data_IF_776137663015
#
_entry.id   IF_776137663015
#
_cell.length_a   1.000
_cell.length_b   1.000
_cell.length_c   1.000
_cell.angle_alpha   90.00
_cell.angle_beta   90.00
_cell.angle_gamma   90.00
#
_symmetry.space_group_name_H-M   'P 1'
#
loop_
_entity.id
_entity.type
_entity.pdbx_description
1 polymer ?
#
# COMPACT_ATOMS: atom_id res chain seq x y z
N UNK A 1 -50.16 -35.62 -20.72
CA UNK A 1 -49.54 -36.41 -20.06
C UNK A 1 -48.54 -36.64 -21.46
N UNK A 2 -47.07 -36.88 -20.87
CA UNK A 2 -46.11 -36.47 -19.79
C UNK A 2 -44.82 -36.41 -19.89
N UNK A 3 -44.24 -36.25 -18.90
CA UNK A 3 -43.50 -35.98 -17.31
C UNK A 3 -42.61 -35.32 -17.13
N UNK A 4 -42.53 -34.51 -15.48
CA UNK A 4 -41.36 -33.86 -14.40
C UNK A 4 -40.25 -34.75 -14.88
N UNK A 5 -39.20 -34.13 -14.56
CA UNK A 5 -38.09 -34.08 -13.57
C UNK A 5 -37.45 -32.63 -12.82
N UNK A 6 -37.65 -32.79 -11.74
CA UNK A 6 -37.37 -32.34 -11.03
C UNK A 6 -36.06 -33.08 -9.55
N UNK A 7 -35.24 -32.73 -9.59
CA UNK A 7 -33.95 -32.71 -8.26
C UNK A 7 -33.62 -31.73 -8.03
N UNK A 8 -33.67 -31.03 -6.75
CA UNK A 8 -33.62 -30.25 -5.75
C UNK A 8 -32.13 -29.91 -5.73
N UNK A 9 -32.45 -28.77 -4.70
CA UNK A 9 -31.66 -27.53 -4.22
C UNK A 9 -30.11 -28.61 -3.73
N UNK A 10 -29.22 -27.77 -3.17
CA UNK A 10 -28.34 -27.39 -2.36
C UNK A 10 -27.76 -25.83 -1.97
N UNK A 11 -28.28 -25.33 -1.05
CA UNK A 11 -28.21 -23.71 -0.85
C UNK A 11 -26.71 -23.86 -0.06
N UNK A 12 -26.13 -22.43 -0.51
CA UNK A 12 -25.09 -22.36 0.11
C UNK A 12 -24.83 -20.66 0.16
N UNK A 13 -25.39 -20.26 1.56
CA UNK A 13 -25.22 -18.78 2.13
C UNK A 13 -24.26 -18.15 2.20
N UNK A 14 -23.74 -17.49 1.12
CA UNK A 14 -22.69 -16.30 1.22
C UNK A 14 -23.14 -15.63 1.42
N UNK A 15 -23.19 -15.24 3.01
CA UNK A 15 -23.40 -13.46 3.47
C UNK A 15 -22.67 -12.82 2.64
N UNK A 16 -23.41 -11.97 1.92
CA UNK A 16 -23.05 -10.60 0.87
C UNK A 16 -22.74 -9.60 2.49
N UNK A 17 -21.30 -8.78 2.67
CA UNK A 17 -20.97 -7.74 3.62
C UNK A 17 -21.37 -6.68 2.89
N UNK A 18 -21.93 -6.24 3.34
CA UNK A 18 -22.84 -4.60 3.31
C UNK A 18 -21.21 -3.80 2.83
N UNK A 19 -21.37 -3.29 2.09
CA UNK A 19 -20.29 -1.75 1.86
C UNK A 19 -21.30 -0.31 1.93
N UNK A 20 -20.25 0.31 2.97
CA UNK A 20 -20.91 1.59 3.21
C UNK A 20 -19.77 2.72 2.60
N UNK A 21 -20.08 3.61 1.73
CA UNK A 21 -19.32 4.54 1.55
C UNK A 21 -20.00 5.54 2.46
N UNK A 22 -18.81 6.76 3.29
CA UNK A 22 -18.73 7.73 4.37
C UNK A 22 -17.99 8.84 3.24
N UNK A 23 -18.84 10.20 3.04
CA UNK A 23 -18.73 11.07 3.49
C UNK A 23 -18.78 12.00 4.55
N UNK A 24 -17.86 12.77 5.01
CA UNK A 24 -18.07 13.08 6.12
C UNK A 24 -17.55 14.86 6.29
N UNK A 25 -18.95 16.04 6.34
CA UNK A 25 -19.09 17.56 5.81
C UNK A 25 -18.53 18.30 7.35
N UNK A 26 -17.52 18.26 7.52
CA UNK A 26 -16.83 18.97 8.72
C UNK A 26 -17.29 18.93 10.39
N UNK A 27 -16.30 19.14 11.46
CA UNK A 27 -16.53 18.82 12.79
C UNK A 27 -16.47 20.68 13.21
N UNK A 28 -17.31 20.59 14.06
CA UNK A 28 -17.13 21.51 15.46
C UNK A 28 -19.13 21.53 16.48
N UNK A 29 -19.07 20.77 17.16
CA UNK A 29 -20.55 21.84 18.00
C UNK A 29 -20.41 21.72 19.37
N UNK A 30 -20.20 23.09 20.40
CA UNK A 30 -20.37 23.07 21.27
C UNK A 30 -22.14 22.68 22.01
N UNK A 31 -22.13 22.15 23.59
CA UNK A 31 -23.74 21.81 23.62
C UNK A 31 -24.39 22.73 24.48
N UNK A 32 -25.44 22.88 24.51
CA UNK A 32 -26.75 23.38 25.58
C UNK A 32 -27.79 22.54 25.89
N UNK A 33 -28.11 22.32 26.80
CA UNK A 33 -29.42 21.28 26.86
C UNK A 33 -30.93 21.89 26.83
N UNK A 34 -31.92 21.44 26.41
CA UNK A 34 -33.47 21.40 27.68
C UNK A 34 -34.35 20.37 26.57
N UNK A 35 -35.36 20.16 27.54
CA UNK A 35 -36.24 18.99 27.45
C UNK A 35 -37.61 19.19 26.94
N UNK A 36 -38.32 17.68 26.41
CA UNK A 36 -39.53 17.37 26.49
C UNK A 36 -40.19 17.55 24.72
N UNK A 37 -41.11 16.45 25.09
CA UNK A 37 -41.98 15.28 25.03
C UNK A 37 -43.01 14.89 24.43
N UNK A 38 -43.34 13.37 24.31
CA UNK A 38 -44.68 13.36 23.66
C UNK A 38 -44.65 12.73 22.10
N UNK A 39 -45.53 11.63 21.77
CA UNK A 39 -45.78 10.96 21.09
C UNK A 39 -47.35 10.72 20.52
N UNK A 40 -47.71 10.29 19.04
CA UNK A 40 -49.05 9.37 18.50
C UNK A 40 -48.59 8.64 17.13
N UNK A 41 -49.36 7.57 17.23
CA UNK A 41 -49.36 6.96 15.75
C UNK A 41 -49.40 7.00 14.41
N UNK A 42 -49.54 5.50 13.84
CA UNK A 42 -49.00 5.76 12.17
C UNK A 42 -50.35 4.56 11.37
N UNK A 43 -50.40 5.14 10.22
CA UNK A 43 -50.50 4.55 8.77
C UNK A 43 -50.52 5.47 7.91
N UNK A 44 -50.48 4.97 6.02
CA UNK A 44 -49.67 4.34 5.60
C UNK A 44 -48.63 4.46 4.66
N UNK A 45 -47.60 3.94 4.43
CA UNK A 45 -46.57 4.29 3.43
C UNK A 45 -46.39 5.62 1.92
N UNK A 46 -45.48 6.09 2.98
CA UNK A 46 -44.89 6.94 1.78
C UNK A 46 -43.23 6.70 2.14
N UNK A 47 -42.13 7.08 1.50
CA UNK A 47 -40.63 6.59 1.68
C UNK A 47 -40.32 8.26 1.85
N UNK A 48 -40.40 7.72 3.16
CA UNK A 48 -40.13 8.68 4.28
C UNK A 48 -39.90 8.03 5.77
N UNK A 49 -38.55 7.26 5.79
CA UNK A 49 -37.80 6.58 7.07
C UNK A 49 -36.44 6.61 6.96
N UNK A 50 -35.34 7.52 7.04
CA UNK A 50 -34.09 7.37 7.37
C UNK A 50 -34.06 6.21 8.59
N UNK A 51 -34.13 5.85 8.68
CA UNK A 51 -33.51 4.57 9.71
C UNK A 51 -32.69 4.16 10.19
N UNK A 52 -31.90 4.60 10.96
CA UNK A 52 -30.49 4.75 11.51
C UNK A 52 -30.34 3.35 12.85
N UNK A 53 -30.13 2.27 12.33
CA UNK A 53 -29.76 1.24 13.83
C UNK A 53 -27.84 0.79 13.35
N UNK A 54 -27.43 1.28 14.03
CA UNK A 54 -26.12 0.79 14.13
C UNK A 54 -25.93 0.64 15.46
N UNK A 55 -26.21 -1.17 15.67
CA UNK A 55 -25.44 -1.93 16.63
C UNK A 55 -23.95 -2.10 16.49
N UNK A 56 -23.07 -1.24 17.33
CA UNK A 56 -21.67 -1.59 17.53
C UNK A 56 -21.43 -1.62 18.59
N UNK A 57 -21.64 -3.42 19.17
CA UNK A 57 -20.65 -3.80 20.17
C UNK A 57 -19.26 -3.64 20.38
N UNK A 58 -18.87 -2.69 21.32
CA UNK A 58 -17.53 -2.50 21.81
C UNK A 58 -18.16 -3.18 23.62
N UNK A 59 -17.13 -4.25 23.72
CA UNK A 59 -17.16 -4.89 25.03
C UNK A 59 -16.06 -3.89 26.03
N UNK A 60 -16.50 -3.54 26.83
CA UNK A 60 -16.15 -3.50 28.01
C UNK A 60 -15.58 -1.35 28.07
N UNK A 61 -17.07 -0.93 28.14
CA UNK A 61 -16.70 0.20 29.19
C UNK A 61 -18.07 1.09 29.24
N UNK A 62 -18.56 0.71 31.01
CA UNK A 62 -19.97 1.24 31.08
C UNK A 62 -20.15 2.29 31.04
N UNK A 63 -21.08 2.76 29.87
CA UNK A 63 -21.49 4.23 29.61
C UNK A 63 -22.73 4.34 29.54
N UNK A 64 -23.27 4.85 30.66
CA UNK A 64 -25.01 5.18 30.69
C UNK A 64 -25.88 5.84 29.51
N UNK A 65 -26.65 4.81 28.87
CA UNK A 65 -27.93 5.07 28.22
C UNK A 65 -28.51 6.48 28.43
N UNK A 66 -28.34 7.71 27.51
CA UNK A 66 -29.06 8.46 27.43
C UNK A 66 -29.08 8.70 25.89
N UNK A 67 -30.55 8.07 25.21
CA UNK A 67 -30.50 8.68 23.47
C UNK A 67 -30.94 10.06 23.66
N UNK A 68 -29.97 10.37 23.12
CA UNK A 68 -30.66 12.22 22.19
C UNK A 68 -31.36 11.86 21.20
N UNK A 69 -32.74 12.08 21.51
CA UNK A 69 -33.67 12.42 20.40
C UNK A 69 -33.78 13.97 19.82
N UNK A 70 -33.01 13.98 18.95
CA UNK A 70 -32.64 15.15 18.28
C UNK A 70 -34.03 15.53 17.27
N UNK A 71 -34.91 16.32 17.25
CA UNK A 71 -36.07 16.67 16.08
C UNK A 71 -35.37 16.52 14.81
N UNK A 72 -35.98 16.39 13.86
CA UNK A 72 -35.70 16.87 12.43
C UNK A 72 -36.40 18.09 12.62
N UNK A 73 -35.68 18.91 12.77
CA UNK A 73 -36.24 20.48 12.03
C UNK A 73 -36.15 20.40 10.58
N UNK A 74 -37.47 20.76 10.12
CA UNK A 74 -37.85 20.90 8.73
C UNK A 74 -36.11 21.76 8.27
N UNK A 75 -35.71 20.97 7.29
CA UNK A 75 -34.36 21.48 6.53
C UNK A 75 -34.74 23.25 6.41
N UNK A 76 -34.14 24.58 6.61
CA UNK A 76 -33.96 25.41 5.71
C UNK A 76 -33.69 25.17 3.83
N UNK A 77 -33.98 25.37 3.43
CA UNK A 77 -33.39 25.27 1.82
C UNK A 77 -32.06 25.54 1.73
N UNK A 78 -31.70 26.83 2.55
CA UNK A 78 -30.46 27.30 2.77
C UNK A 78 -29.55 26.42 2.94
N UNK A 79 -29.60 25.06 3.64
CA UNK A 79 -28.33 24.29 3.95
C UNK A 79 -28.83 22.61 3.59
N UNK A 80 -28.88 22.78 2.63
CA UNK A 80 -28.90 21.85 1.35
C UNK A 80 -27.93 21.57 0.24
N UNK A 81 -27.29 20.60 -0.46
CA UNK A 81 -27.25 20.62 -1.11
C UNK A 81 -28.04 20.16 -2.25
N UNK A 82 -28.53 20.77 -3.51
CA UNK A 82 -29.42 20.35 -4.07
C UNK A 82 -29.11 19.92 -5.13
N UNK A 83 -29.04 18.64 -5.94
CA UNK A 83 -28.61 18.12 -7.46
C UNK A 83 -29.78 17.94 -7.92
N UNK A 84 -29.73 18.32 -9.56
CA UNK A 84 -30.62 18.43 -10.17
C UNK A 84 -30.62 18.05 -11.86
N UNK A 85 -31.39 16.77 -12.31
CA UNK A 85 -30.96 16.39 -13.45
C UNK A 85 -29.83 14.95 -13.85
N UNK A 86 -28.90 14.59 -12.77
CA UNK A 86 -27.82 14.13 -12.31
C UNK A 86 -27.86 12.66 -13.31
N UNK A 87 -27.21 12.60 -14.34
CA UNK A 87 -27.11 11.51 -15.23
C UNK A 87 -25.78 10.75 -15.56
N UNK A 88 -24.89 11.15 -14.64
CA UNK A 88 -23.10 10.01 -14.78
C UNK A 88 -23.73 8.53 -14.32
N UNK A 89 -23.09 8.09 -15.44
CA UNK A 89 -22.91 6.66 -15.73
C UNK A 89 -24.72 6.11 -16.06
N UNK A 90 -24.83 5.91 -14.93
CA UNK A 90 -26.50 4.68 -14.74
C UNK A 90 -27.90 5.44 -14.03
N UNK A 91 -26.98 7.03 -13.51
CA UNK A 91 -28.32 7.40 -13.27
C UNK A 91 -29.16 8.28 -14.22
N UNK A 92 -30.53 7.79 -13.83
CA UNK A 92 -31.66 8.54 -14.58
C UNK A 92 -32.19 9.35 -14.09
N UNK A 93 -31.41 10.75 -14.11
CA UNK A 93 -31.89 12.17 -14.48
C UNK A 93 -32.55 12.12 -12.86
N UNK A 94 -31.60 12.26 -12.06
CA UNK A 94 -31.65 12.11 -10.72
C UNK A 94 -31.92 13.13 -9.59
N UNK A 95 -32.80 13.83 -9.03
CA UNK A 95 -32.53 14.93 -8.12
C UNK A 95 -32.99 14.51 -7.21
N UNK A 96 -32.12 15.38 -6.51
CA UNK A 96 -31.82 14.85 -4.88
C UNK A 96 -31.70 16.14 -4.08
N UNK A 97 -32.19 16.52 -2.51
CA UNK A 97 -31.67 17.39 -2.25
C UNK A 97 -30.63 16.66 -0.76
N UNK A 98 -29.56 16.68 -0.18
CA UNK A 98 -28.71 16.54 0.50
C UNK A 98 -28.51 17.65 1.70
N UNK A 99 -28.88 17.32 2.85
CA UNK A 99 -28.74 18.27 4.40
C UNK A 99 -27.15 18.70 4.39
N UNK A 100 -26.91 19.69 4.53
CA UNK A 100 -25.37 19.83 4.98
C UNK A 100 -25.20 19.86 6.25
N UNK A 101 -23.82 19.46 6.87
CA UNK A 101 -23.70 19.23 8.53
C UNK A 101 -24.54 18.40 8.86
N UNK A 102 -24.67 17.06 8.21
CA UNK A 102 -25.06 15.78 9.10
C UNK A 102 -24.42 14.37 8.26
N UNK A 103 -24.84 13.66 9.06
CA UNK A 103 -23.95 12.71 8.36
C UNK A 103 -25.10 11.72 7.22
N UNK A 104 -24.73 12.24 6.01
CA UNK A 104 -25.49 11.42 4.87
C UNK A 104 -24.72 9.83 4.51
N UNK A 105 -25.66 9.16 4.59
CA UNK A 105 -25.40 7.31 3.98
C UNK A 105 -26.05 7.29 2.87
N UNK A 106 -25.36 7.27 1.79
CA UNK A 106 -25.89 6.82 0.30
C UNK A 106 -25.81 4.97 0.40
N UNK A 107 -27.06 4.30 0.55
CA UNK A 107 -27.41 2.86 0.61
C UNK A 107 -27.87 2.19 -0.97
N UNK A 108 -28.08 1.19 -1.03
CA UNK A 108 -28.38 0.22 -1.98
C UNK A 108 -27.54 -0.91 -2.61
N UNK A 109 -28.03 -1.17 -3.48
CA UNK A 109 -27.19 -2.94 -3.87
C UNK A 109 -25.91 -1.98 -4.97
N UNK A 110 -25.03 -3.01 -4.73
CA UNK A 110 -23.69 -2.59 -5.65
C UNK A 110 -24.26 -2.66 -7.71
N UNK A 111 -23.78 -1.29 -8.25
CA UNK A 111 -24.00 -1.31 -9.30
C UNK A 111 -25.59 -0.29 -9.21
N UNK A 112 -26.08 0.09 -8.45
CA UNK A 112 -27.02 0.71 -8.34
C UNK A 112 -26.95 2.92 -8.27
N UNK A 113 -25.79 2.72 -8.90
CA UNK A 113 -25.19 4.21 -8.71
C UNK A 113 -25.07 5.35 -8.05
N UNK A 114 -24.54 4.83 -6.44
CA UNK A 114 -24.39 5.10 -5.28
C UNK A 114 -23.43 6.07 -5.30
N UNK A 115 -22.07 5.64 -6.12
CA UNK A 115 -20.55 5.71 -6.18
C UNK A 115 -20.90 7.17 -7.38
N UNK A 116 -21.46 7.07 -8.06
CA UNK A 116 -21.92 7.75 -9.29
C UNK A 116 -22.33 9.16 -9.34
N UNK A 117 -23.06 9.10 -7.77
CA UNK A 117 -23.75 10.08 -7.60
C UNK A 117 -23.39 10.68 -6.18
N UNK A 118 -22.79 10.04 -5.24
CA UNK A 118 -21.84 10.37 -4.32
C UNK A 118 -20.42 11.05 -5.02
N UNK A 119 -19.85 10.27 -5.61
CA UNK A 119 -18.11 10.45 -6.17
C UNK A 119 -18.02 11.22 -7.97
N UNK A 120 -18.84 10.36 -8.38
CA UNK A 120 -18.99 10.86 -10.04
C UNK A 120 -19.61 11.89 -10.13
N UNK A 121 -20.62 12.52 -9.54
CA UNK A 121 -21.12 14.01 -9.62
C UNK A 121 -20.85 14.95 -8.65
N UNK A 122 -21.15 14.81 -7.21
CA UNK A 122 -21.14 15.76 -6.13
C UNK A 122 -19.64 15.81 -6.07
N UNK A 123 -18.89 14.81 -5.64
CA UNK A 123 -18.02 15.02 -5.27
C UNK A 123 -16.94 15.74 -6.55
N UNK A 124 -17.10 15.12 -7.64
CA UNK A 124 -16.27 15.56 -9.02
C UNK A 124 -16.64 17.05 -9.52
N UNK A 125 -18.16 17.32 -9.37
CA UNK A 125 -18.45 18.82 -9.53
C UNK A 125 -17.84 19.50 -8.25
N UNK A 126 -17.56 19.04 -7.35
CA UNK A 126 -17.10 20.11 -6.32
C UNK A 126 -15.62 20.49 -6.47
N UNK A 127 -14.67 19.74 -6.88
CA UNK A 127 -13.72 19.29 -7.11
C UNK A 127 -13.15 20.30 -8.78
N UNK A 128 -14.13 20.12 -9.62
CA UNK A 128 -14.16 21.15 -10.63
C UNK A 128 -14.25 22.57 -9.98
N UNK A 129 -15.30 22.58 -9.45
CA UNK A 129 -15.31 24.27 -8.63
C UNK A 129 -14.55 24.95 -8.24
N UNK A 130 -13.93 23.93 -7.36
CA UNK A 130 -12.94 24.40 -6.54
C UNK A 130 -11.53 24.77 -7.72
N UNK A 131 -10.64 23.62 -8.52
CA UNK A 131 -10.15 24.17 -9.30
C UNK A 131 -10.05 25.28 -10.37
N UNK A 132 -11.73 25.51 -10.73
CA UNK A 132 -11.94 26.51 -11.45
C UNK A 132 -11.45 27.92 -10.75
N UNK A 133 -11.30 27.73 -9.21
CA UNK A 133 -11.02 29.13 -8.69
C UNK A 133 -9.65 29.57 -8.77
N UNK A 134 -8.72 28.40 -8.64
CA UNK A 134 -7.17 27.79 -8.94
C UNK A 134 -6.53 28.33 -9.92
N UNK A 135 -5.36 28.90 -9.64
CA UNK A 135 -3.87 29.49 -10.87
C UNK A 135 -4.32 28.23 -11.97
N UNK A 136 -4.52 29.26 -13.36
CA UNK A 136 -4.84 28.46 -14.48
C UNK A 136 -3.64 27.40 -14.39
N UNK A 137 -2.27 27.63 -14.52
CA UNK A 137 -1.17 27.40 -14.23
C UNK A 137 -1.36 25.59 -13.41
N UNK A 138 -1.49 25.75 -12.37
CA UNK A 138 -2.00 24.28 -11.45
C UNK A 138 -2.85 23.47 -12.19
N UNK A 139 -3.90 23.94 -12.56
CA UNK A 139 -5.18 23.31 -13.47
C UNK A 139 -4.09 22.25 -14.00
N UNK A 140 -3.50 21.89 -15.12
CA UNK A 140 -2.41 21.50 -16.14
C UNK A 140 -1.46 20.24 -14.94
N UNK A 141 -1.65 20.01 -13.85
CA UNK A 141 -0.88 19.66 -12.98
C UNK A 141 -1.42 18.61 -11.84
N UNK A 142 -2.90 18.61 -12.01
CA UNK A 142 -4.14 17.92 -11.00
C UNK A 142 -4.81 17.00 -11.73
N UNK A 143 -4.76 15.94 -11.33
CA UNK A 143 -6.28 14.89 -11.92
C UNK A 143 -7.49 15.41 -11.70
N UNK A 144 -8.00 16.12 -12.88
CA UNK A 144 -9.33 16.47 -12.74
C UNK A 144 -10.26 15.25 -12.87
N UNK A 145 -11.20 15.38 -12.14
CA UNK A 145 -12.27 14.58 -12.22
C UNK A 145 -12.89 15.34 -13.43
N UNK A 146 -13.35 13.96 -14.82
CA UNK A 146 -14.21 14.99 -15.78
C UNK A 146 -15.23 15.91 -15.25
N UNK A 147 -15.98 16.24 -16.23
CA UNK A 147 -16.80 17.04 -16.35
C UNK A 147 -18.08 16.24 -15.68
N UNK A 148 -18.79 15.75 -14.79
CA UNK A 148 -19.79 15.12 -14.44
C UNK A 148 -21.23 15.80 -15.32
N UNK A 149 -21.79 14.89 -15.65
CA UNK A 149 -23.82 14.56 -16.24
C UNK A 149 -24.63 15.53 -15.71
N UNK A 150 -24.31 16.38 -15.32
CA UNK A 150 -25.61 16.93 -14.40
C UNK A 150 -26.22 18.61 -14.81
N UNK A 151 -27.26 18.47 -14.99
CA UNK A 151 -27.86 20.11 -15.16
C UNK A 151 -27.56 20.91 -14.25
N UNK A 152 -27.71 21.01 -12.84
CA UNK A 152 -27.24 22.09 -11.58
C UNK A 152 -26.98 21.52 -10.59
N UNK A 153 -26.04 21.71 -9.78
CA UNK A 153 -25.53 21.00 -8.30
C UNK A 153 -25.70 23.15 -7.75
N UNK A 154 -26.42 23.26 -6.75
CA UNK A 154 -26.68 24.40 -5.62
C UNK A 154 -26.15 24.17 -4.11
N UNK A 155 -25.65 25.16 -3.68
CA UNK A 155 -25.01 24.82 -2.46
C UNK A 155 -23.82 23.77 -1.88
N UNK A 156 -23.08 23.84 -2.91
CA UNK A 156 -21.97 22.50 -3.09
C UNK A 156 -20.81 23.24 -2.18
N UNK A 157 -20.79 22.81 -1.14
CA UNK A 157 -19.02 22.99 -0.53
C UNK A 157 -18.14 22.68 -1.25
N UNK A 158 -16.78 23.19 -1.32
CA UNK A 158 -15.76 22.38 -1.55
C UNK A 158 -15.76 20.66 -0.73
N UNK A 159 -15.17 20.03 -1.55
CA UNK A 159 -15.47 18.49 -0.43
C UNK A 159 -13.61 17.82 -1.03
N UNK A 160 -13.60 16.99 0.15
CA UNK A 160 -12.52 15.71 0.23
C UNK A 160 -13.19 14.29 0.25
N UNK A 161 -12.52 13.74 -1.26
CA UNK A 161 -13.01 12.03 -0.71
C UNK A 161 -11.77 11.46 -0.42
N UNK A 162 -12.14 11.00 1.17
CA UNK A 162 -11.84 10.04 1.46
C UNK A 162 -11.99 8.62 0.48
N UNK A 163 -11.26 8.55 -0.55
CA UNK A 163 -11.78 7.26 -1.26
C UNK A 163 -10.63 6.29 -0.44
N UNK A 164 -11.31 4.96 -0.49
CA UNK A 164 -10.63 3.52 -0.37
C UNK A 164 -9.85 3.62 -1.35
N UNK A 165 -8.55 4.00 -1.66
CA UNK A 165 -7.51 3.70 -2.31
C UNK A 165 -7.53 2.03 -2.48
N UNK A 166 -7.69 1.66 -3.15
CA UNK A 166 -7.41 0.66 -3.74
C UNK A 166 -5.72 -0.08 -4.41
N UNK A 167 -4.85 1.35 -4.09
CA UNK A 167 -3.45 1.74 -4.39
C UNK A 167 -2.91 1.04 -3.79
N UNK A 168 -2.09 -0.18 -4.47
CA UNK A 168 -0.94 -1.19 -4.35
C UNK A 168 -0.15 -0.02 -2.61
N UNK A 169 0.20 -0.72 -1.59
CA UNK A 169 0.76 -0.34 -0.78
C UNK A 169 2.19 0.18 -1.11
N UNK A 170 2.45 1.24 -0.99
CA UNK A 170 3.71 1.92 -1.39
C UNK A 170 4.81 1.75 -0.19
N UNK A 171 5.55 0.88 -0.40
CA UNK A 171 6.59 0.52 1.01
C UNK A 171 7.51 1.54 1.28
N UNK A 172 7.24 2.73 0.74
CA UNK A 172 7.83 4.67 1.42
C UNK A 172 6.62 4.45 2.31
N UNK A 173 5.47 4.74 2.13
CA UNK A 173 4.33 5.14 3.03
C UNK A 173 3.91 4.64 4.14
N UNK A 174 3.79 5.16 5.09
CA UNK A 174 3.44 4.78 6.74
C UNK A 174 2.68 5.49 6.94
N UNK A 175 1.81 5.13 8.67
CA UNK A 175 0.76 5.78 8.84
C UNK A 175 1.21 7.09 9.55
N UNK A 176 2.42 7.10 9.67
CA UNK A 176 3.48 8.55 10.77
C UNK A 176 3.91 9.25 9.22
N UNK A 177 4.14 9.16 8.02
CA UNK A 177 3.92 10.02 6.68
C UNK A 177 2.84 10.16 5.91
N UNK A 178 1.51 9.71 6.09
CA UNK A 178 0.54 9.98 5.80
C UNK A 178 0.08 10.99 6.87
N UNK A 179 -0.31 10.85 8.13
CA UNK A 179 -0.49 12.02 9.05
C UNK A 179 0.61 13.29 8.92
N UNK A 180 1.85 13.16 8.44
CA UNK A 180 2.56 13.75 8.62
C UNK A 180 3.43 14.14 10.42
N UNK A 181 3.30 13.40 11.23
CA UNK A 181 3.84 12.95 12.30
C UNK A 181 4.83 12.76 12.58
N UNK A 182 5.35 12.13 11.31
CA UNK A 182 6.47 11.34 10.78
C UNK A 182 7.84 13.06 10.98
N UNK A 183 6.90 14.14 10.73
CA UNK A 183 8.20 15.07 10.64
C UNK A 183 8.21 15.82 12.07
N UNK A 184 7.05 15.86 13.04
CA UNK A 184 7.13 16.07 14.34
C UNK A 184 7.91 14.82 15.40
N UNK A 185 8.31 13.75 14.78
CA UNK A 185 8.99 13.06 15.46
C UNK A 185 10.32 12.66 15.07
N UNK A 186 10.95 13.38 14.13
CA UNK A 186 11.93 13.41 13.49
C UNK A 186 12.46 14.75 14.27
N UNK A 187 11.99 15.60 14.30
CA UNK A 187 12.43 16.91 15.14
C UNK A 187 12.39 16.77 16.31
N UNK A 188 11.54 15.84 17.20
CA UNK A 188 11.52 15.36 18.82
C UNK A 188 13.14 14.54 18.64
N UNK A 189 13.20 13.97 18.08
CA UNK A 189 14.99 12.75 18.18
C UNK A 189 15.95 13.98 18.02
N UNK A 190 15.69 15.04 16.91
CA UNK A 190 17.06 16.22 16.64
C UNK A 190 17.06 16.74 17.63
N UNK A 191 16.40 17.23 18.74
CA UNK A 191 15.86 18.65 19.70
C UNK A 191 16.46 17.87 21.04
N UNK A 192 15.06 16.97 21.00
CA UNK A 192 15.21 16.14 22.34
C UNK A 192 15.56 14.99 22.86
N UNK A 193 16.79 14.25 21.93
CA UNK A 193 16.96 13.09 21.82
C UNK A 193 18.11 13.30 22.34
N UNK A 194 18.36 11.77 23.50
CA UNK A 194 19.63 12.05 24.50
C UNK A 194 20.76 11.33 23.21
N UNK A 195 21.38 12.04 22.69
CA UNK A 195 22.64 11.78 22.42
C UNK A 195 24.18 11.06 23.10
N UNK A 196 24.92 10.27 22.30
CA UNK A 196 25.67 9.64 22.47
C UNK A 196 27.31 10.76 22.78
N UNK A 197 28.13 10.67 23.60
CA UNK A 197 28.85 11.60 24.25
C UNK A 197 29.38 12.60 23.39
N UNK A 198 30.12 11.72 22.24
CA UNK A 198 30.88 12.65 20.78
C UNK A 198 30.23 12.44 19.83
N UNK A 199 28.78 12.46 19.54
CA UNK A 199 27.95 12.38 18.68
C UNK A 199 27.60 14.01 18.67
N UNK A 200 27.94 14.27 17.39
CA UNK A 200 27.34 16.18 16.74
C UNK A 200 25.85 15.70 16.55
N UNK A 201 25.35 17.06 17.04
CA UNK A 201 23.52 17.20 16.61
C UNK A 201 23.26 16.70 15.47
N UNK A 202 22.73 15.58 15.18
CA UNK A 202 21.75 15.02 14.21
C UNK A 202 20.78 16.23 13.60
N UNK A 203 20.20 16.58 12.50
CA UNK A 203 18.94 17.24 12.10
C UNK A 203 17.96 16.23 12.10
N UNK A 204 16.37 17.32 11.57
CA UNK A 204 15.33 16.28 11.85
C UNK A 204 15.85 15.64 10.25
N UNK A 205 16.64 15.93 9.06
CA UNK A 205 16.21 15.06 7.80
C UNK A 205 17.24 14.01 8.16
N UNK A 206 18.12 13.57 9.08
CA UNK A 206 18.96 12.71 9.50
C UNK A 206 18.01 11.35 9.80
N UNK A 207 17.67 11.75 10.57
CA UNK A 207 16.10 10.70 10.94
C UNK A 207 14.76 10.55 9.99
N UNK A 208 15.22 10.62 8.48
CA UNK A 208 14.11 10.00 7.34
C UNK A 208 14.37 9.35 6.64
N UNK A 209 13.89 8.37 6.98
CA UNK A 209 13.98 6.45 5.58
C UNK A 209 13.86 7.11 4.32
N UNK A 210 13.64 9.06 3.98
CA UNK A 210 13.13 8.60 2.68
C UNK A 210 14.02 9.91 2.22
N UNK A 211 15.19 10.47 2.61
CA UNK A 211 16.49 11.37 2.41
C UNK A 211 17.16 10.73 2.28
N UNK A 212 18.14 10.66 1.21
CA UNK A 212 19.54 10.59 1.02
C UNK A 212 20.38 10.18 2.17
N UNK A 213 19.97 11.56 3.25
CA UNK A 213 20.91 11.92 4.61
C UNK A 213 20.60 10.79 5.39
N UNK A 214 19.18 10.62 5.67
CA UNK A 214 19.01 9.52 6.73
C UNK A 214 18.90 8.38 6.88
N UNK A 215 18.01 7.55 5.49
CA UNK A 215 18.27 6.67 4.67
C UNK A 215 19.45 6.04 4.96
N UNK A 216 19.34 3.89 5.59
CA UNK A 216 19.92 3.58 5.46
C UNK A 216 21.18 3.14 4.26
N UNK A 217 22.21 3.55 3.72
CA UNK A 217 22.85 3.36 1.99
C UNK A 217 22.96 2.03 2.02
N UNK A 218 22.68 0.98 2.56
CA UNK A 218 22.17 -0.82 2.31
C UNK A 218 21.32 -0.90 1.55
N UNK A 219 20.30 -0.66 2.26
CA UNK A 219 18.58 -0.93 1.67
C UNK A 219 17.80 0.18 1.34
N UNK A 220 18.53 1.96 1.23
CA UNK A 220 18.01 2.94 0.60
C UNK A 220 17.10 3.16 1.46
N UNK A 221 16.67 2.99 2.74
CA UNK A 221 15.21 3.60 3.45
C UNK A 221 14.51 2.35 3.15
N UNK A 222 14.54 1.30 2.34
CA UNK A 222 13.12 0.15 2.45
C UNK A 222 13.25 -0.61 3.51
N UNK A 223 14.43 -0.44 4.62
CA UNK A 223 14.25 -1.75 5.69
C UNK A 223 14.28 -3.23 5.15
N UNK A 224 14.12 -3.40 3.83
CA UNK A 224 14.64 -4.86 3.32
C UNK A 224 15.48 -5.11 2.32
N UNK A 225 16.62 -5.84 1.91
CA UNK A 225 17.01 -6.00 0.80
C UNK A 225 16.07 -7.24 -0.03
N UNK A 226 16.10 -6.60 -1.13
CA UNK A 226 15.58 -8.06 -1.77
C UNK A 226 16.77 -8.50 -2.67
N UNK A 227 16.86 -10.26 -2.33
CA UNK A 227 18.23 -10.96 -2.70
C UNK A 227 17.27 -11.70 -3.88
N UNK A 228 17.76 -12.03 -4.63
CA UNK A 228 17.61 -12.77 -6.13
C UNK A 228 18.33 -14.05 -6.36
N UNK A 229 18.32 -15.07 -5.44
CA UNK A 229 18.38 -16.21 -5.95
C UNK A 229 18.14 -17.71 -6.87
N UNK A 230 18.99 -17.91 -7.32
CA UNK A 230 18.88 -19.32 -8.48
C UNK A 230 17.29 -19.92 -8.16
N UNK A 231 17.55 -20.17 -7.24
CA UNK A 231 15.80 -21.17 -6.87
C UNK A 231 14.20 -20.25 -7.27
N UNK A 232 15.16 -19.00 -6.79
CA UNK A 232 13.65 -17.95 -7.04
C UNK A 232 14.08 -18.15 -8.75
N UNK A 233 14.64 -17.57 -9.05
CA UNK A 233 14.67 -17.65 -11.03
C UNK A 233 14.10 -18.18 -11.49
N UNK A 234 14.80 -19.89 -10.94
CA UNK A 234 14.15 -21.18 -11.60
C UNK A 234 14.14 -21.96 -10.72
N UNK A 235 12.50 -21.90 -10.80
CA UNK A 235 11.50 -22.82 -9.91
C UNK A 235 11.80 -24.21 -10.16
N UNK A 236 11.76 -24.79 -11.51
CA UNK A 236 12.07 -26.03 -12.23
C UNK A 236 12.85 -25.98 -12.98
N UNK A 237 13.98 -26.68 -12.11
CA UNK A 237 15.85 -26.70 -12.74
C UNK A 237 15.79 -28.12 -13.71
N UNK A 238 14.53 -28.93 -13.72
CA UNK A 238 14.75 -29.87 -14.57
C UNK A 238 14.50 -29.36 -16.05
N UNK A 239 13.58 -28.41 -16.54
CA UNK A 239 13.47 -28.04 -17.43
C UNK A 239 14.95 -27.36 -18.41
N UNK A 240 14.60 -27.45 -19.55
CA UNK A 240 15.75 -26.12 -19.97
C UNK A 240 15.79 -24.90 -20.72
N UNK A 241 16.60 -24.03 -21.01
CA UNK A 241 16.17 -22.81 -21.19
C UNK A 241 15.18 -22.92 -21.95
N UNK A 242 15.05 -23.41 -23.24
CA UNK A 242 14.01 -23.41 -24.34
C UNK A 242 12.92 -23.38 -23.41
N UNK A 243 12.61 -24.19 -23.04
CA UNK A 243 11.26 -24.47 -22.23
C UNK A 243 11.22 -23.94 -20.99
N UNK A 244 11.76 -22.65 -21.13
CA UNK A 244 11.33 -21.70 -20.32
C UNK A 244 11.66 -21.79 -18.48
N UNK A 245 13.28 -22.77 -18.23
CA UNK A 245 13.49 -22.96 -16.54
C UNK A 245 14.10 -21.59 -16.13
N UNK A 246 14.35 -20.53 -16.68
CA UNK A 246 14.67 -19.09 -16.43
C UNK A 246 12.95 -18.68 -15.90
N UNK A 247 12.20 -18.86 -15.50
CA UNK A 247 10.86 -17.87 -14.82
C UNK A 247 10.79 -16.79 -14.91
N UNK A 248 12.17 -16.15 -14.20
CA UNK A 248 12.18 -14.88 -14.19
C UNK A 248 12.26 -13.60 -15.58
N UNK A 249 12.66 -14.25 -16.19
CA UNK A 249 13.12 -13.40 -17.76
C UNK A 249 11.84 -12.96 -18.07
N UNK A 250 11.63 -11.82 -18.79
CA UNK A 250 10.74 -11.44 -19.40
C UNK A 250 10.04 -12.13 -20.23
N UNK A 251 8.88 -11.77 -20.39
CA UNK A 251 7.74 -13.40 -20.99
C UNK A 251 7.81 -12.27 -23.00
N UNK A 252 7.17 -13.38 -23.58
CA UNK A 252 7.09 -13.25 -25.05
C UNK A 252 8.37 -13.09 -25.51
N UNK A 253 8.68 -12.02 -26.61
CA UNK A 253 9.43 -11.88 -27.45
C UNK A 253 10.89 -11.70 -26.65
N UNK A 254 11.06 -11.00 -25.49
CA UNK A 254 11.99 -10.48 -25.27
C UNK A 254 13.08 -11.51 -24.80
N UNK A 255 11.93 -12.46 -23.84
CA UNK A 255 12.55 -13.44 -23.47
C UNK A 255 13.48 -14.66 -24.53
N UNK A 256 12.47 -14.98 -25.34
CA UNK A 256 13.08 -15.83 -26.84
C UNK A 256 13.94 -14.67 -27.06
N UNK A 257 14.25 -13.66 -27.18
CA UNK A 257 15.77 -12.99 -27.72
C UNK A 257 16.75 -13.20 -26.77
N UNK A 258 16.93 -13.52 -25.41
CA UNK A 258 18.00 -13.80 -24.02
C UNK A 258 18.50 -14.99 -24.71
N UNK A 259 17.31 -16.01 -24.95
CA UNK A 259 17.40 -17.15 -25.36
C UNK A 259 18.51 -17.33 -26.21
N UNK A 260 18.16 -16.69 -27.59
CA UNK A 260 18.70 -16.53 -29.26
C UNK A 260 19.97 -16.25 -28.85
N UNK A 261 20.18 -15.08 -28.06
CA UNK A 261 21.73 -14.28 -27.56
C UNK A 261 22.54 -15.74 -26.83
N UNK A 262 21.99 -16.59 -26.29
CA UNK A 262 22.54 -17.73 -25.57
C UNK A 262 22.83 -18.71 -26.22
N UNK A 263 22.19 -18.63 -27.32
CA UNK A 263 22.71 -19.93 -28.20
C UNK A 263 23.89 -19.26 -29.19
N UNK A 264 24.11 -18.37 -29.80
CA UNK A 264 24.98 -17.37 -30.73
C UNK A 264 26.16 -17.30 -29.30
N UNK A 265 26.31 -17.43 -28.22
CA UNK A 265 27.72 -16.87 -27.07
C UNK A 265 27.65 -18.50 -27.07
N UNK A 266 26.93 -19.48 -27.57
CA UNK A 266 27.91 -20.97 -27.69
C UNK A 266 26.98 -21.71 -26.25
N UNK A 267 26.13 -20.93 -25.66
CA UNK A 267 25.10 -22.32 -24.63
C UNK A 267 24.66 -22.89 -25.27
N UNK A 268 24.60 -24.65 -24.67
CA UNK A 268 23.60 -25.18 -24.73
C UNK A 268 21.89 -24.95 -24.37
N UNK A 269 20.92 -24.58 -24.64
CA UNK A 269 19.90 -24.35 -24.40
C UNK A 269 18.88 -25.81 -24.33
N UNK A 270 18.88 -26.64 -24.81
CA UNK A 270 18.20 -27.30 -25.12
C UNK A 270 18.22 -28.79 -24.11
N UNK A 271 19.69 -28.77 -23.14
CA UNK A 271 19.80 -29.78 -22.21
C UNK A 271 18.77 -28.98 -20.72
N UNK A 272 19.04 -29.57 -19.42
CA UNK A 272 18.00 -29.65 -18.32
C UNK A 272 19.06 -27.86 -18.00
N UNK A 273 18.31 -27.30 -16.98
CA UNK A 273 19.15 -26.70 -15.99
C UNK A 273 20.27 -26.64 -15.19
N UNK A 274 20.07 -28.18 -14.74
CA UNK A 274 20.98 -28.24 -13.47
C UNK A 274 21.67 -29.46 -14.07
N UNK A 275 21.73 -29.49 -15.81
CA UNK A 275 23.24 -30.58 -16.08
C UNK A 275 23.89 -29.19 -16.69
N UNK A 276 23.87 -27.79 -16.81
CA UNK A 276 24.73 -27.02 -17.14
C UNK A 276 25.57 -27.01 -15.91
N UNK A 277 26.86 -26.22 -16.29
CA UNK A 277 28.25 -25.58 -15.47
C UNK A 277 27.44 -24.88 -13.91
N UNK A 278 27.86 -25.09 -12.74
CA UNK A 278 27.97 -24.22 -12.38
C UNK A 278 28.38 -22.72 -12.54
N UNK A 279 29.66 -22.38 -13.22
CA UNK A 279 30.10 -21.28 -14.04
C UNK A 279 28.98 -20.68 -14.89
N UNK A 280 28.13 -21.59 -16.20
CA UNK A 280 27.47 -20.65 -17.25
C UNK A 280 26.13 -20.50 -16.54
N UNK A 281 25.39 -21.51 -15.27
CA UNK A 281 24.44 -20.66 -14.34
C UNK A 281 24.55 -19.55 -13.81
N UNK A 282 25.71 -19.38 -13.33
CA UNK A 282 26.17 -18.24 -12.51
C UNK A 282 26.16 -16.63 -13.39
N UNK A 283 26.66 -17.32 -14.45
CA UNK A 283 27.12 -15.94 -15.46
C UNK A 283 25.71 -15.88 -16.05
N UNK A 284 24.63 -16.68 -16.10
CA UNK A 284 23.47 -16.47 -17.10
C UNK A 284 22.44 -15.63 -16.15
N UNK A 285 22.67 -15.85 -14.74
CA UNK A 285 21.50 -15.43 -13.85
C UNK A 285 22.40 -13.85 -13.21
N UNK A 286 23.66 -13.86 -12.76
CA UNK A 286 24.19 -12.97 -12.05
C UNK A 286 24.82 -12.08 -12.42
N UNK A 287 25.60 -12.36 -14.06
CA UNK A 287 26.61 -11.67 -14.76
C UNK A 287 25.95 -9.96 -14.46
N UNK A 288 26.83 -9.09 -14.73
CA UNK A 288 26.81 -7.81 -14.78
C UNK A 288 27.02 -7.04 -16.29
N UNK A 289 27.73 -8.00 -17.12
CA UNK A 289 28.14 -7.67 -18.32
C UNK A 289 27.07 -8.20 -19.33
N UNK A 290 26.96 -7.00 -20.46
CA UNK A 290 25.98 -6.74 -21.30
C UNK A 290 26.16 -7.06 -22.71
N UNK A 291 26.87 -8.44 -23.19
CA UNK A 291 27.24 -7.87 -24.68
C UNK A 291 26.29 -7.88 -25.73
N UNK A 292 26.60 -7.34 -26.43
CA UNK A 292 25.88 -7.41 -27.79
C UNK A 292 26.26 -8.31 -28.86
N UNK A 293 25.28 -9.00 -29.11
CA UNK A 293 25.98 -10.05 -30.49
C UNK A 293 24.65 -10.28 -31.34
N UNK A 294 25.18 -10.73 -32.36
CA UNK A 294 24.50 -10.76 -33.56
C UNK A 294 23.74 -12.31 -33.49
N UNK A 295 21.75 -11.80 -33.87
CA UNK A 295 20.78 -12.96 -33.80
C UNK A 295 20.39 -13.42 -34.64
N UNK A 296 20.21 -14.82 -34.71
CA UNK A 296 19.68 -15.08 -36.28
C UNK A 296 18.04 -15.98 -35.78
N UNK A 297 17.02 -15.28 -35.59
CA UNK A 297 15.88 -16.05 -35.34
C UNK A 297 15.71 -17.47 -35.78
N UNK A 298 15.07 -18.33 -35.29
CA UNK A 298 14.56 -19.50 -35.93
C UNK A 298 15.39 -20.35 -36.26
N UNK A 299 17.03 -19.57 -36.19
CA UNK A 299 18.00 -21.46 -36.46
C UNK A 299 18.31 -22.26 -35.66
N UNK A 300 18.57 -23.98 -35.68
CA UNK A 300 18.93 -24.24 -34.48
C UNK A 300 20.21 -23.76 -34.23
N UNK A 301 20.89 -24.46 -33.09
CA UNK A 301 22.04 -23.92 -32.62
C UNK A 301 23.14 -24.47 -33.58
N UNK A 302 22.80 -25.61 -34.02
CA UNK A 302 24.32 -25.76 -35.29
C UNK A 302 24.21 -24.74 -36.12
N UNK A 303 22.53 -24.79 -36.99
CA UNK A 303 23.12 -23.26 -37.96
C UNK A 303 23.65 -22.49 -37.85
N UNK A 304 23.41 -21.63 -36.67
CA UNK A 304 23.58 -20.64 -35.84
C UNK A 304 25.05 -20.37 -35.54
N UNK A 305 25.47 -21.29 -35.22
CA UNK A 305 27.33 -21.70 -35.21
C UNK A 305 27.76 -21.27 -36.44
N UNK A 306 27.23 -22.07 -37.32
CA UNK A 306 27.54 -21.86 -38.74
C UNK A 306 27.39 -20.56 -39.03
N UNK A 307 26.27 -19.84 -39.18
CA UNK A 307 25.66 -18.92 -39.68
C UNK A 307 26.74 -17.59 -38.89
N UNK A 308 27.05 -17.92 -37.88
CA UNK A 308 28.66 -16.83 -36.88
C UNK A 308 29.87 -17.24 -37.82
N UNK A 309 30.16 -18.39 -37.77
CA UNK A 309 31.65 -18.84 -38.43
C UNK A 309 31.46 -18.05 -40.09
N UNK A 310 30.51 -18.39 -40.65
CA UNK A 310 30.56 -17.59 -41.97
C UNK A 310 29.96 -16.44 -41.98
N UNK A 311 29.78 -15.36 -40.92
CA UNK A 311 29.35 -13.97 -40.91
C UNK A 311 28.03 -14.16 -41.66
N UNK A 312 26.96 -14.70 -41.89
CA UNK A 312 26.29 -14.43 -42.12
C UNK A 312 25.27 -13.01 -41.95
N UNK A 313 24.66 -12.07 -42.27
CA UNK A 313 24.02 -10.84 -42.43
C UNK A 313 22.78 -11.65 -40.96
N UNK A 314 22.77 -11.23 -39.59
CA UNK A 314 21.99 -11.41 -38.73
C UNK A 314 20.61 -10.81 -39.01
N UNK A 315 19.99 -10.87 -38.00
CA UNK A 315 18.51 -10.73 -38.09
C UNK A 315 18.28 -9.12 -37.72
N UNK A 316 18.97 -9.29 -36.28
CA UNK A 316 19.43 -8.18 -35.67
C UNK A 316 20.56 -8.20 -34.97
N UNK A 317 20.93 -7.03 -33.72
CA UNK A 317 21.84 -7.61 -32.80
C UNK A 317 20.97 -7.48 -31.53
N UNK A 318 21.27 -8.24 -30.89
CA UNK A 318 20.66 -8.61 -29.64
C UNK A 318 21.92 -8.08 -28.31
N UNK A 319 21.15 -8.00 -27.16
CA UNK A 319 22.04 -6.78 -25.95
C UNK A 319 21.73 -8.28 -24.94
N UNK A 320 22.65 -9.08 -24.23
CA UNK A 320 22.27 -9.71 -23.16
C UNK A 320 21.74 -8.73 -21.98
N UNK A 321 20.97 -9.27 -21.01
CA UNK A 321 21.15 -8.63 -19.77
C UNK A 321 20.79 -10.25 -18.84
N UNK A 322 21.73 -10.30 -17.77
CA UNK A 322 21.48 -11.40 -16.91
C UNK A 322 20.13 -11.39 -16.12
N UNK A 323 19.58 -12.81 -15.73
CA UNK A 323 18.16 -12.57 -15.07
C UNK A 323 18.03 -11.97 -13.76
N UNK A 324 19.10 -11.97 -12.77
CA UNK A 324 18.94 -10.86 -11.82
C UNK A 324 19.15 -9.21 -12.06
N UNK A 325 19.91 -9.17 -12.94
CA UNK A 325 19.53 -7.52 -13.31
C UNK A 325 18.52 -7.07 -14.28
N UNK A 326 17.77 -8.09 -14.91
CA UNK A 326 16.52 -7.70 -15.23
C UNK A 326 15.49 -7.52 -14.25
N UNK A 327 15.35 -8.81 -12.98
CA UNK A 327 14.46 -8.17 -11.80
C UNK A 327 14.98 -7.28 -11.06
N UNK A 328 15.83 -6.77 -10.66
CA UNK A 328 16.19 -6.06 -9.78
C UNK A 328 15.96 -4.49 -10.78
N UNK A 329 16.09 -4.05 -11.84
CA UNK A 329 15.74 -3.25 -12.66
C UNK A 329 14.79 -2.83 -13.02
N UNK A 330 13.88 -4.02 -13.23
CA UNK A 330 12.36 -4.04 -13.83
C UNK A 330 11.76 -3.80 -12.38
N UNK A 331 11.97 -3.81 -10.91
CA UNK A 331 11.08 -3.90 -9.72
C UNK A 331 11.51 -2.46 -9.79
N UNK A 332 12.61 -1.57 -9.77
CA UNK A 332 12.73 -0.45 -9.40
C UNK A 332 12.21 0.81 -10.37
N UNK A 333 12.40 0.43 -12.11
CA UNK A 333 11.68 1.36 -12.52
C UNK A 333 10.59 1.46 -13.42
N UNK A 334 10.02 -0.06 -13.38
CA UNK A 334 8.27 0.00 -14.08
C UNK A 334 7.37 0.52 -13.64
N UNK A 335 6.66 1.25 -14.35
CA UNK A 335 5.61 1.56 -14.12
C UNK A 335 4.37 0.99 -14.13
N UNK A 336 4.40 0.20 -14.17
CA UNK A 336 3.00 -1.55 -14.51
C UNK A 336 2.83 -1.71 -12.94
N UNK A 337 2.00 -1.93 -12.39
CA UNK A 337 1.74 -2.61 -11.04
C UNK A 337 1.72 -4.10 -11.14
N UNK A 338 1.41 -4.48 -12.33
CA UNK A 338 1.18 -6.06 -12.94
C UNK A 338 2.58 -6.76 -12.39
N UNK A 339 3.63 -6.18 -13.71
CA UNK A 339 4.72 -6.45 -13.76
C UNK A 339 5.59 -5.80 -12.71
N UNK A 340 5.59 -4.94 -12.03
CA UNK A 340 6.15 -5.39 -10.63
C UNK A 340 5.90 -5.93 -9.47
N UNK A 341 4.58 -6.55 -9.77
CA UNK A 341 3.90 -7.95 -8.69
C UNK A 341 4.62 -9.17 -9.18
N UNK A 342 4.48 -9.05 -10.65
CA UNK A 342 5.22 -10.16 -11.15
C UNK A 342 6.69 -10.79 -10.61
N UNK A 343 7.68 -9.79 -10.82
CA UNK A 343 9.40 -9.57 -10.63
C UNK A 343 9.36 -9.58 -9.40
N UNK A 344 8.78 -9.16 -8.28
CA UNK A 344 8.44 -9.09 -7.04
C UNK A 344 8.08 -10.46 -6.47
N UNK A 345 7.81 -11.82 -6.87
CA UNK A 345 7.72 -13.17 -6.80
C UNK A 345 9.10 -13.75 -6.52
N UNK A 346 9.78 -13.07 -7.80
CA UNK A 346 11.56 -13.71 -7.83
C UNK A 346 12.35 -13.34 -6.72
N UNK A 347 12.06 -12.05 -5.70
CA UNK A 347 12.51 -11.63 -5.07
C UNK A 347 12.39 -12.04 -3.78
N UNK A 348 13.01 -12.42 -2.48
CA UNK A 348 12.52 -12.68 -1.37
C UNK A 348 13.22 -11.42 -0.38
N UNK A 349 12.48 -11.05 0.35
CA UNK A 349 12.55 -9.87 0.81
C UNK A 349 13.32 -9.93 2.56
N UNK A 350 14.86 -9.93 2.44
CA UNK A 350 15.04 -10.00 3.73
C UNK A 350 15.13 -9.03 4.73
N UNK A 351 15.28 -8.81 6.05
CA UNK A 351 15.50 -7.39 6.46
C UNK A 351 16.67 -7.42 6.25
N UNK A 352 17.14 -6.18 6.09
CA UNK A 352 18.22 -5.34 5.58
C UNK A 352 19.23 -5.55 6.91
N UNK A 353 20.34 -6.25 6.94
CA UNK A 353 21.57 -6.90 7.84
C UNK A 353 22.25 -5.11 8.29
N UNK A 354 22.02 -4.49 8.01
CA UNK A 354 23.17 -2.70 8.87
C UNK A 354 21.68 -2.24 9.55
N UNK A 355 20.71 -2.38 9.08
CA UNK A 355 19.63 -1.65 10.16
C UNK A 355 18.40 -2.45 10.63
N UNK A 356 18.86 -3.83 10.22
CA UNK A 356 17.75 -4.70 10.90
C UNK A 356 16.22 -4.27 10.37
N UNK A 357 15.60 -3.68 9.51
CA UNK A 357 14.24 -3.61 9.31
C UNK A 357 14.05 -1.89 9.78
N UNK A 358 14.84 -0.99 10.45
CA UNK A 358 15.01 0.24 10.79
C UNK A 358 15.13 1.45 9.82
N UNK A 359 15.63 0.57 9.04
CA UNK A 359 15.38 2.21 7.45
C UNK A 359 16.40 2.82 7.62
N UNK A 360 16.68 3.21 8.87
CA UNK A 360 17.27 4.97 9.03
C UNK A 360 19.25 4.20 9.04
N UNK A 361 19.93 5.38 9.00
CA UNK A 361 21.41 5.12 9.17
C UNK A 361 22.16 4.82 11.23
N UNK A 362 22.96 4.45 11.28
CA UNK A 362 23.55 3.68 12.80
C UNK A 362 23.31 5.11 13.32
N UNK A 363 23.86 6.41 12.75
CA UNK A 363 24.28 7.56 13.70
C UNK A 363 22.47 8.06 13.89
N UNK A 364 21.95 7.62 13.60
CA UNK A 364 20.26 8.25 13.60
C UNK A 364 19.69 7.14 14.96
N UNK A 365 20.11 5.56 14.10
CA UNK A 365 19.48 4.69 15.40
C UNK A 365 20.25 4.99 16.67
N UNK A 366 21.25 5.09 16.71
CA UNK A 366 22.17 5.51 18.51
C UNK A 366 21.62 6.64 19.28
N UNK A 367 20.51 7.70 18.48
CA UNK A 367 19.96 8.51 19.11
C UNK A 367 18.39 8.37 20.06
N UNK A 368 18.58 8.34 21.18
CA UNK A 368 17.31 7.58 21.73
C UNK A 368 16.37 8.88 22.52
N UNK A 369 15.32 8.41 22.21
CA UNK A 369 14.30 9.43 23.18
C UNK A 369 13.45 8.13 24.32
N UNK A 370 13.21 9.08 25.51
CA UNK A 370 12.98 8.03 26.55
C UNK A 370 13.34 6.52 26.39
N UNK A 371 14.73 6.63 26.46
CA UNK A 371 15.32 4.94 26.04
C UNK A 371 14.94 4.20 24.62
N UNK A 372 14.16 5.00 24.13
CA UNK A 372 14.16 4.37 22.85
C UNK A 372 14.07 4.99 21.85
N UNK A 373 15.03 3.98 20.15
CA UNK A 373 15.19 4.77 19.33
C UNK A 373 14.10 4.93 18.01
N UNK A 374 14.84 5.90 16.85
CA UNK A 374 13.33 6.13 16.23
C UNK A 374 12.84 5.01 15.57
N UNK A 375 13.82 3.98 15.07
CA UNK A 375 13.25 2.87 14.10
C UNK A 375 12.44 2.08 15.10
N UNK A 376 12.91 1.74 16.54
CA UNK A 376 11.86 1.13 17.13
C UNK A 376 10.37 2.09 17.64
N UNK A 377 10.75 3.35 18.00
CA UNK A 377 9.90 3.85 18.37
C UNK A 377 8.45 4.15 16.89
N UNK A 378 9.14 4.23 15.73
CA UNK A 378 8.13 4.03 14.20
C UNK A 378 7.59 2.44 13.82
N UNK A 379 7.93 1.52 14.61
CA UNK A 379 7.48 0.17 14.83
C UNK A 379 6.46 -0.08 15.70
N UNK A 380 6.42 0.60 17.15
CA UNK A 380 5.42 0.66 18.21
C UNK A 380 4.11 1.14 17.47
N UNK A 381 2.88 -0.22 18.14
CA UNK A 381 1.72 0.23 18.35
C UNK A 381 1.64 1.68 18.92
N UNK A 382 0.01 2.44 18.22
CA UNK A 382 0.06 3.85 18.81
C UNK A 382 -0.24 3.66 20.03
N UNK A 383 -0.80 3.18 20.52
CA UNK A 383 -1.18 2.53 22.41
C UNK A 383 -0.15 2.15 22.84
N UNK A 384 1.42 1.37 22.89
CA UNK A 384 2.17 1.69 22.92
C UNK A 384 2.73 3.10 23.01
N UNK A 385 2.80 3.96 21.88
CA UNK A 385 3.45 5.18 22.01
C UNK A 385 2.83 6.16 22.65
N UNK A 386 1.57 6.58 22.58
CA UNK A 386 0.71 6.64 23.60
C UNK A 386 0.60 7.04 25.35
N UNK A 387 0.98 5.40 25.87
CA UNK A 387 1.73 5.16 27.29
C UNK A 387 2.91 5.42 27.57
N UNK A 388 4.03 5.90 26.37
CA UNK A 388 5.17 6.79 26.09
C UNK A 388 5.35 7.51 26.46
N UNK A 389 4.70 8.61 25.68
CA UNK A 389 4.25 9.91 25.45
C UNK A 389 3.44 10.45 26.48
N UNK A 390 2.20 9.88 26.98
CA UNK A 390 1.63 10.42 27.98
C UNK A 390 2.01 11.59 29.18
N UNK A 391 3.10 10.41 30.09
CA UNK A 391 3.90 11.22 31.11
C UNK A 391 4.64 12.63 30.82
N UNK A 392 5.51 12.60 29.46
CA UNK A 392 6.25 13.35 28.86
C UNK A 392 5.10 14.73 28.58
N UNK A 393 4.30 14.65 27.98
CA UNK A 393 3.27 15.38 27.67
C UNK A 393 2.59 16.44 28.93
N UNK A 394 3.00 15.79 29.90
CA UNK A 394 2.25 16.47 31.22
C UNK A 394 3.68 17.11 32.31
N UNK A 395 4.63 16.91 31.95
CA UNK A 395 6.20 17.75 32.55
C UNK A 395 6.40 16.27 32.99
N UNK A 396 5.89 15.31 32.85
CA UNK A 396 6.97 14.41 34.10
C UNK A 396 8.47 14.02 32.95
N UNK A 397 9.34 14.22 33.93
CA UNK A 397 10.90 14.48 33.24
C UNK A 397 11.47 13.04 33.06
N UNK A 398 11.80 12.83 31.59
CA UNK A 398 12.20 11.24 31.64
C UNK A 398 13.23 10.86 32.21
N UNK A 399 14.02 11.95 32.64
CA UNK A 399 15.56 11.88 33.24
C UNK A 399 15.40 10.40 34.68
N UNK A 400 15.41 9.30 33.76
CA UNK A 400 15.84 7.87 34.62
C UNK A 400 14.42 7.34 34.71
N UNK A 401 14.55 6.35 33.89
CA UNK A 401 13.71 4.78 34.12
C UNK A 401 14.76 4.04 33.67
N UNK A 402 16.13 3.18 34.16
CA UNK A 402 16.54 2.21 33.71
C UNK A 402 15.96 0.84 33.94
N UNK A 403 14.97 0.58 32.62
CA UNK A 403 14.71 -1.48 33.17
C UNK A 403 12.90 -1.14 33.08
N UNK A 404 12.56 -0.43 32.09
CA UNK A 404 10.75 -0.97 31.49
C UNK A 404 11.71 -1.77 30.57
N UNK A 405 11.73 -2.94 31.36
CA UNK A 405 11.61 -4.40 30.24
C UNK A 405 10.32 -4.23 29.56
N UNK A 406 9.92 -4.25 28.41
CA UNK A 406 8.81 -4.65 27.68
C UNK A 406 8.44 -5.82 27.93
N UNK A 407 8.19 -6.38 28.80
CA UNK A 407 7.42 -7.87 29.40
C UNK A 407 6.60 -7.95 28.57
N UNK A 408 6.55 -8.23 26.96
CA UNK A 408 5.43 -8.67 25.87
C UNK A 408 6.06 -9.06 24.79
N UNK A 409 6.89 -9.21 24.70
CA UNK A 409 7.37 -9.84 23.25
C UNK A 409 8.08 -10.99 23.57
N UNK A 410 7.37 -12.07 23.53
CA UNK A 410 7.39 -13.44 23.49
C UNK A 410 7.70 -14.54 22.03
N UNK A 411 8.85 -14.58 21.36
CA UNK A 411 9.05 -14.93 20.10
C UNK A 411 8.21 -16.09 20.38
N UNK A 412 7.19 -16.28 19.20
CA UNK A 412 6.94 -17.89 19.26
C UNK A 412 7.71 -18.84 18.53
N UNK A 413 7.84 -19.84 19.68
CA UNK A 413 8.43 -21.19 19.03
C UNK A 413 9.72 -21.47 18.29
N UNK A 414 10.64 -21.55 19.09
CA UNK A 414 11.53 -22.92 18.18
C UNK A 414 12.22 -23.61 19.54
N UNK A 415 12.10 -24.75 20.10
CA UNK A 415 12.67 -25.43 21.25
C UNK A 415 13.50 -26.18 20.46
N UNK A 416 15.33 -25.92 21.28
CA UNK A 416 15.84 -26.90 21.26
C UNK A 416 17.04 -26.59 22.70
N UNK A 417 17.34 -27.62 23.44
CA UNK A 417 17.99 -27.57 24.48
C UNK A 417 19.26 -27.09 24.48
N UNK A 418 19.97 -26.83 24.98
CA UNK A 418 21.11 -26.30 25.23
C UNK A 418 21.72 -25.79 26.85
N UNK A 419 22.06 -26.76 27.68
CA UNK A 419 22.74 -26.28 29.03
C UNK A 419 23.89 -25.69 28.98
N UNK A 420 24.69 -24.78 29.56
CA UNK A 420 26.36 -24.82 29.29
C UNK A 420 26.26 -24.28 30.99
N UNK A 421 27.40 -24.32 31.85
CA UNK A 421 27.47 -23.97 33.27
C UNK A 421 27.83 -22.62 33.24
N UNK A 422 28.14 -22.36 34.62
CA UNK A 422 28.69 -20.89 35.59
C UNK A 422 30.12 -20.96 35.30
N UNK A 423 31.00 -20.43 34.95
CA UNK A 423 32.09 -20.08 35.61
C UNK A 423 32.66 -18.50 35.83
N UNK A 424 32.21 -18.14 37.24
CA UNK A 424 33.56 -17.81 37.71
C UNK A 424 34.62 -16.96 37.14
N UNK A 425 34.95 -15.58 37.46
CA UNK A 425 35.88 -14.88 37.60
C UNK A 425 37.16 -15.54 38.92
N UNK A 426 38.47 -15.28 38.02
CA UNK A 426 39.93 -15.10 39.20
C UNK A 426 40.59 -15.00 38.12
N UNK A 427 41.54 -13.98 38.11
CA UNK A 427 42.43 -13.60 37.32
C UNK A 427 42.89 -13.21 35.93
#
# INVERSE_FOLDING_TARGET
MPLKHQRHSLFNHRRRRRQSAYCCINPFCHYSFLTNGSAHRLTPFNVTSVRSKVDLRITGLNYVKETFWCPPTLTDASNSVVVRGAREHNLKEVDVSVPRDALVVFSGVSGSGKSSLAFGTIYAEAQRRYFESVAPYARRLIDQAGVPDVDAIDGLPPAVALQQQRGTSNARSSVGSVTTLSSLVRMMYSRAGAYPAEQPMLYAEDFSPNTPQGACPSCHGLGHIYDVTEALMVPDPSLSIRDRAIASWPPAWHGQNLRDILVTLGYDVDIPWKELSEEERHWILFTEDTPTVPVYPGLSPEDTRVAVREKMTPGYMGTFTGARRYVLHTFAHTQSALMRKRVSSFMEGKLCPVCHGKRLKPESLSVTFAGVDIGEFMQMPLDQLAELLLPISRGISVRIMPGLILTGISPAGTGQNAQVPAEQSIL
#
